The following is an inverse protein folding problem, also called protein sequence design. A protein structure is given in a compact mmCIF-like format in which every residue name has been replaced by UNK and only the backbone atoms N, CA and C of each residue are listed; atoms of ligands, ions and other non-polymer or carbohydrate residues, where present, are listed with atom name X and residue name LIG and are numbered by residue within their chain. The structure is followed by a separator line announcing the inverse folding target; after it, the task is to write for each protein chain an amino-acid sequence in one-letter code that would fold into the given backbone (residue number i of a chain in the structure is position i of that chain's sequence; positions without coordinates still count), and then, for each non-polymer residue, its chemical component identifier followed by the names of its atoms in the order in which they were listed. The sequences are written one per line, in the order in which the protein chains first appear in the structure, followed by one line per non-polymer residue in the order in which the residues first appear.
data_IF_072110353773
#
_entry.id   IF_072110353773
#
_cell.length_a   1.000
_cell.length_b   1.000
_cell.length_c   1.000
_cell.angle_alpha   90.00
_cell.angle_beta   90.00
_cell.angle_gamma   90.00
#
_symmetry.space_group_name_H-M   'P 1'
#
loop_
_entity.id
_entity.type
_entity.pdbx_description
1 polymer ?
#
# COMPACT_ATOMS: atom_id res chain seq x y z
N UNK A 1 -15.65 -6.36 9.29
CA UNK A 1 -16.07 -6.68 7.47
C UNK A 1 -16.61 -5.38 7.75
N UNK A 2 -16.48 -4.30 6.67
CA UNK A 2 -16.76 -2.98 6.34
C UNK A 2 -16.49 -3.22 4.85
N UNK A 3 -17.13 -2.52 4.13
CA UNK A 3 -17.29 -2.62 2.44
C UNK A 3 -17.18 -1.08 1.83
N UNK A 4 -16.58 -1.03 0.98
CA UNK A 4 -15.91 0.30 0.49
C UNK A 4 -16.38 0.01 -1.05
N UNK A 5 -17.84 0.97 -1.09
CA UNK A 5 -18.43 1.17 -2.79
C UNK A 5 -17.22 2.15 -3.48
N UNK A 6 -16.84 1.73 -4.31
CA UNK A 6 -15.77 2.13 -5.59
C UNK A 6 -16.67 1.75 -6.91
N UNK A 7 -17.38 3.05 -7.37
CA UNK A 7 -18.47 3.12 -8.46
C UNK A 7 -19.04 2.56 -8.26
N UNK A 8 -19.68 1.21 -9.14
CA UNK A 8 -20.95 0.54 -8.88
C UNK A 8 -20.78 -1.06 -8.12
N UNK A 9 -19.21 -0.90 -7.98
CA UNK A 9 -18.69 -2.32 -6.95
C UNK A 9 -18.45 -2.47 -5.73
N UNK A 10 -19.23 -2.93 -4.50
CA UNK A 10 -19.16 -3.46 -3.66
C UNK A 10 -17.78 -4.10 -3.24
N UNK A 11 -17.09 -3.94 -2.22
CA UNK A 11 -15.31 -4.13 -2.20
C UNK A 11 -15.09 -4.41 -0.44
N UNK A 12 -15.53 -6.09 -0.66
CA UNK A 12 -15.33 -6.40 1.05
C UNK A 12 -13.95 -6.06 1.59
N UNK A 13 -14.01 -4.93 2.83
CA UNK A 13 -12.51 -4.74 3.82
C UNK A 13 -13.00 -5.71 5.12
N UNK A 14 -11.54 -6.28 5.52
CA UNK A 14 -11.07 -6.67 6.29
C UNK A 14 -11.73 -5.43 7.60
N UNK A 15 -11.71 -5.78 8.90
CA UNK A 15 -12.04 -4.98 10.08
C UNK A 15 -10.88 -4.05 10.07
N UNK A 16 -9.65 -4.46 9.98
CA UNK A 16 -8.50 -3.47 9.65
C UNK A 16 -8.34 -2.33 8.22
N UNK A 17 -9.44 -2.63 7.32
CA UNK A 17 -9.67 -2.04 6.24
C UNK A 17 -8.96 -2.55 4.93
N UNK A 18 -8.15 -3.59 4.95
CA UNK A 18 -7.79 -4.47 4.00
C UNK A 18 -8.44 -4.85 3.04
N UNK A 19 -8.31 -5.75 1.91
CA UNK A 19 -8.57 -6.12 0.57
C UNK A 19 -9.06 -7.41 1.03
N UNK A 20 -10.32 -7.99 1.32
CA UNK A 20 -10.54 -9.52 1.19
C UNK A 20 -9.89 -10.50 0.34
N UNK A 21 -10.07 -9.64 -0.78
CA UNK A 21 -10.20 -10.01 -1.92
C UNK A 21 -8.98 -9.02 -2.59
N UNK A 22 -7.78 -9.68 -3.35
CA UNK A 22 -6.85 -9.39 -3.63
C UNK A 22 -7.22 -8.80 -5.48
N UNK A 23 -7.87 -9.38 -5.99
CA UNK A 23 -8.72 -9.23 -7.44
C UNK A 23 -9.30 -7.90 -7.47
N UNK A 24 -9.77 -7.62 -6.45
CA UNK A 24 -10.70 -6.49 -6.32
C UNK A 24 -10.25 -5.06 -6.18
N UNK A 25 -9.00 -5.59 -5.92
CA UNK A 25 -7.77 -3.91 -6.06
C UNK A 25 -8.03 -3.62 -7.62
N UNK A 26 -7.84 -2.14 -7.52
CA UNK A 26 -7.89 -1.30 -8.63
C UNK A 26 -7.78 -0.23 -8.12
N UNK A 27 -7.32 0.90 -9.05
CA UNK A 27 -6.69 2.54 -9.03
C UNK A 27 -7.92 3.25 -8.13
N UNK A 28 -9.11 3.01 -8.59
CA UNK A 28 -10.20 3.71 -7.96
C UNK A 28 -10.24 3.27 -6.61
N UNK A 29 -9.89 2.17 -6.05
CA UNK A 29 -9.82 1.34 -4.60
C UNK A 29 -8.56 1.69 -3.91
N UNK A 30 -7.65 1.78 -4.45
CA UNK A 30 -6.89 2.91 -3.55
C UNK A 30 -7.32 3.64 -3.39
N UNK A 31 -7.29 4.75 -4.26
CA UNK A 31 -7.89 6.01 -4.03
C UNK A 31 -8.59 6.35 -2.81
N UNK A 32 -9.76 5.51 -2.55
CA UNK A 32 -10.96 5.55 -2.30
C UNK A 32 -10.36 4.98 -0.18
N UNK A 33 -9.37 3.71 -0.15
CA UNK A 33 -8.86 3.57 0.59
C UNK A 33 -7.89 4.76 1.26
N UNK A 34 -7.13 5.35 0.80
CA UNK A 34 -6.40 6.46 1.01
C UNK A 34 -7.16 7.86 0.98
N UNK A 35 -8.84 7.93 0.55
CA UNK A 35 -9.44 8.95 1.13
C UNK A 35 -9.68 8.65 2.31
N UNK A 36 -9.90 7.05 2.74
CA UNK A 36 -10.44 6.91 4.32
C UNK A 36 -9.09 6.61 5.18
N UNK A 37 -8.39 6.44 4.67
CA UNK A 37 -7.33 7.09 5.55
C UNK A 37 -6.60 8.30 5.99
N UNK A 38 -6.97 9.07 5.67
CA UNK A 38 -6.82 10.61 5.34
C UNK A 38 -5.68 10.87 4.35
N UNK A 39 -5.24 9.91 3.66
CA UNK A 39 -3.83 10.29 2.93
C UNK A 39 -4.12 10.58 1.59
N UNK A 40 -3.77 11.61 0.55
CA UNK A 40 -3.62 12.30 -0.57
C UNK A 40 -2.81 10.74 -1.35
N UNK A 41 -3.40 10.36 -2.16
CA UNK A 41 -2.42 9.31 -3.51
C UNK A 41 -1.93 10.27 -3.79
N UNK A 42 -0.17 10.87 -4.17
CA UNK A 42 0.40 11.27 -4.82
C UNK A 42 0.93 10.32 -6.04
N UNK A 43 1.42 11.18 -6.81
CA UNK A 43 2.35 10.16 -7.86
C UNK A 43 3.78 9.68 -7.11
N UNK A 44 4.43 10.43 -6.20
CA UNK A 44 5.09 9.43 -4.83
C UNK A 44 4.62 7.89 -4.20
N UNK A 45 2.94 8.22 -4.08
CA UNK A 45 2.48 7.26 -3.20
C UNK A 45 2.25 5.96 -4.36
N UNK A 46 1.46 6.29 -5.80
CA UNK A 46 1.38 5.70 -6.77
C UNK A 46 2.73 4.81 -7.01
N UNK A 47 3.79 5.25 -7.38
CA UNK A 47 5.34 4.83 -7.61
C UNK A 47 5.83 3.48 -6.58
N UNK A 48 4.83 3.94 -4.81
CA UNK A 48 5.32 2.74 -4.23
C UNK A 48 4.45 1.48 -3.98
N UNK A 49 3.26 1.88 -4.24
CA UNK A 49 2.08 0.68 -4.86
C UNK A 49 2.43 0.04 -5.45
N UNK A 50 2.79 0.31 -6.73
CA UNK A 50 3.01 -0.25 -8.13
C UNK A 50 4.53 -1.38 -7.93
N UNK A 51 5.23 -0.80 -7.09
CA UNK A 51 6.40 -0.85 -6.83
C UNK A 51 6.31 -2.16 -5.77
N UNK A 52 5.41 -2.18 -4.74
CA UNK A 52 5.23 -3.00 -3.91
C UNK A 52 4.09 -4.18 -4.61
N UNK A 53 3.43 -4.10 -5.90
CA UNK A 53 2.55 -4.90 -6.43
C UNK A 53 3.79 -5.82 -7.60
N UNK A 54 4.81 -5.37 -7.71
CA UNK A 54 5.81 -5.68 -8.59
C UNK A 54 6.18 -7.27 -8.24
N UNK A 55 6.69 -5.95 -6.88
CA UNK A 55 7.26 -7.35 -5.79
C UNK A 55 6.47 -8.59 -5.42
N UNK A 56 5.03 -8.12 -5.14
CA UNK A 56 4.37 -9.27 -4.53
C UNK A 56 4.42 -10.05 -5.66
N UNK A 57 4.04 -9.96 -6.93
CA UNK A 57 3.95 -10.43 -8.19
C UNK A 57 5.43 -11.46 -8.36
N UNK A 58 6.28 -10.55 -7.89
CA UNK A 58 7.59 -11.90 -8.32
C UNK A 58 8.06 -12.46 -7.25
N UNK A 59 7.97 -12.31 -6.17
CA UNK A 59 7.98 -12.90 -4.24
C UNK A 59 7.04 -13.27 -4.21
N UNK A 60 6.00 -13.24 -4.62
CA UNK A 60 4.92 -13.57 -3.69
C UNK A 60 4.50 -13.30 -1.78
N UNK A 61 5.34 -12.23 -1.86
CA UNK A 61 5.43 -11.54 -0.15
C UNK A 61 5.09 -10.08 -0.40
N UNK A 62 4.59 -9.87 0.79
CA UNK A 62 4.56 -8.23 1.61
C UNK A 62 5.35 -7.74 1.60
N UNK A 63 5.99 -6.74 1.24
CA UNK A 63 7.88 -6.23 2.19
C UNK A 63 7.33 -5.85 3.07
N UNK A 64 8.12 -6.17 4.60
CA UNK A 64 8.45 -5.13 5.35
C UNK A 64 8.67 -3.58 5.55
N UNK A 65 8.76 -2.77 6.07
CA UNK A 65 9.25 -1.17 5.95
C UNK A 65 10.59 -1.26 5.94
N UNK A 66 11.45 -2.25 6.41
CA UNK A 66 12.79 -2.39 5.97
C UNK A 66 13.15 -2.25 4.52
N UNK A 67 12.72 -3.86 4.17
CA UNK A 67 12.66 -4.05 2.75
C UNK A 67 12.33 -3.03 1.76
N UNK A 68 10.91 -2.51 2.30
CA UNK A 68 10.22 -1.14 1.22
C UNK A 68 11.43 -0.27 1.07
N UNK A 69 11.70 0.10 2.60
CA UNK A 69 12.47 1.48 2.07
C UNK A 69 13.59 0.99 1.26
N UNK A 70 14.44 0.21 1.68
CA UNK A 70 15.94 -0.26 0.72
C UNK A 70 15.06 -0.50 -1.22
N UNK A 71 14.00 -0.86 -1.01
CA UNK A 71 13.72 -1.57 -2.81
C UNK A 71 13.36 -0.01 -3.04
N UNK A 72 12.50 1.06 -2.55
CA UNK A 72 11.92 2.01 -2.80
C UNK A 72 13.37 3.06 -3.46
N UNK A 73 14.12 2.76 -2.39
CA UNK A 73 15.46 3.37 -2.70
C UNK A 73 16.65 2.75 -4.03
N UNK A 74 16.55 1.53 -4.39
CA UNK A 74 17.10 1.01 -5.26
C UNK A 74 16.04 1.81 -6.25
N UNK A 75 14.95 1.45 -6.48
CA UNK A 75 14.18 1.54 -7.84
C UNK A 75 13.81 3.45 -8.09
N UNK A 76 13.80 3.98 -6.84
CA UNK A 76 13.52 5.26 -7.34
C UNK A 76 14.57 6.54 -6.95
N UNK A 77 15.63 5.84 -6.07
CA UNK A 77 16.98 6.58 -5.90
C UNK A 77 16.63 6.89 -4.34
N UNK A 78 18.22 6.94 -3.70
CA UNK A 78 18.07 6.47 -2.01
C UNK A 78 17.18 8.38 -1.49
N UNK A 79 16.72 9.52 -2.15
CA UNK A 79 16.15 10.28 -1.94
C UNK A 79 14.95 10.31 -1.67
N UNK A 80 14.13 8.90 -2.57
CA UNK A 80 12.61 8.61 -1.96
C UNK A 80 12.48 7.67 -1.18
N UNK A 81 13.63 6.61 -1.57
CA UNK A 81 13.59 5.36 -0.50
C UNK A 81 14.28 5.90 1.22
N UNK A 82 13.26 6.84 1.50
CA UNK A 82 14.57 6.90 3.01
C UNK A 82 13.29 6.76 3.92
N UNK A 83 13.70 6.44 5.34
CA UNK A 83 12.88 6.13 6.37
C UNK A 83 12.06 7.24 6.60
N UNK A 84 12.29 8.72 6.75
CA UNK A 84 11.86 10.14 6.55
C UNK A 84 10.92 9.72 5.80
N UNK A 85 11.07 10.11 4.72
CA UNK A 85 10.48 10.36 3.75
C UNK A 85 8.69 9.38 3.32
N UNK A 86 9.31 8.19 3.48
CA UNK A 86 8.52 6.99 3.60
C UNK A 86 7.27 7.29 4.69
N UNK A 87 7.96 7.34 5.93
CA UNK A 87 6.76 7.91 7.29
C UNK A 87 6.59 9.18 6.73
N UNK A 88 6.71 10.18 6.27
CA UNK A 88 5.99 11.11 5.65
C UNK A 88 4.82 10.92 4.92
N UNK A 89 5.33 10.40 3.36
CA UNK A 89 3.62 9.99 2.83
C UNK A 89 2.48 8.99 3.71
N UNK A 90 3.24 8.03 4.55
CA UNK A 90 2.05 7.20 4.87
C UNK A 90 2.23 6.81 7.25
N UNK A 91 1.84 8.65 7.31
CA UNK A 91 1.99 8.89 8.26
C UNK A 91 2.70 7.87 9.80
N UNK A 92 3.64 7.59 9.45
CA UNK A 92 4.38 6.41 10.20
C UNK A 92 4.16 5.51 9.89
N UNK A 93 3.83 4.75 8.87
CA UNK A 93 3.14 3.03 9.10
C UNK A 93 3.26 3.05 7.67
N UNK A 94 4.87 3.06 6.89
CA UNK A 94 5.19 2.84 5.51
C UNK A 94 4.36 1.84 5.05
N UNK A 95 4.58 0.50 5.63
CA UNK A 95 4.53 -0.74 4.94
C UNK A 95 3.13 -1.24 5.38
N UNK A 96 2.46 -0.87 6.40
CA UNK A 96 1.02 -0.94 6.60
C UNK A 96 -0.06 -0.57 5.92
N UNK A 97 0.33 0.76 5.54
CA UNK A 97 -0.42 1.89 4.74
C UNK A 97 -0.31 1.08 2.93
N UNK A 98 1.47 1.08 2.61
CA UNK A 98 0.84 1.21 1.38
C UNK A 98 0.64 -0.53 0.87
N UNK A 99 0.82 -1.14 1.98
CA UNK A 99 0.50 -2.66 1.63
C UNK A 99 -1.12 -2.80 1.11
N UNK A 100 -2.00 -2.02 2.33
CA UNK A 100 -3.31 -1.58 2.45
C UNK A 100 -3.78 -1.41 1.08
N UNK A 101 -2.92 -0.08 0.55
CA UNK A 101 -3.21 0.55 -0.58
C UNK A 101 -2.81 0.19 -1.81
N UNK A 102 -2.41 -0.92 -1.97
CA UNK A 102 -1.15 -1.43 -2.66
C UNK A 102 -2.91 -2.59 -3.15
N UNK A 103 -3.34 -3.03 -2.29
CA UNK A 103 -4.73 -4.18 -2.46
C UNK A 103 -3.72 -5.74 -1.63
N UNK A 104 -2.43 -5.34 -1.03
CA UNK A 104 -1.82 -6.33 -0.49
C UNK A 104 -2.10 -7.16 0.63
N UNK A 105 -2.06 -8.28 0.96
CA UNK A 105 -2.04 -8.65 2.26
C UNK A 105 -2.08 -8.20 3.50
N UNK A 106 -1.96 -8.24 5.08
CA UNK A 106 -1.12 -7.81 5.60
C UNK A 106 -0.12 -7.95 6.27
N UNK A 107 1.00 -7.42 6.00
CA UNK A 107 2.38 -8.20 6.32
C UNK A 107 2.71 -8.49 7.69
N UNK A 108 2.43 -10.24 7.43
CA UNK A 108 2.75 -10.79 8.49
C UNK A 108 4.12 -10.87 9.52
N UNK A 109 4.91 -9.69 9.43
CA UNK A 109 6.33 -9.50 9.97
C UNK A 109 6.24 -8.15 10.77
N UNK A 110 5.11 -8.23 11.36
CA UNK A 110 5.49 -6.47 12.51
C UNK A 110 6.25 -7.66 13.57
N UNK A 111 7.63 -8.12 13.41
CA UNK A 111 8.42 -7.60 15.02
C UNK A 111 9.24 -6.43 15.20
#
# INVERSE_FOLDING_TARGET
MSTLNVGDQPIALDKDGFLVDLQDWSPAVANALAAREGIPLTEDHWAILELLRQFYQEFQLSPATRPLIKYTALKLGPEKGNSAHLNRLFNGTPAKLAAKLAGLPKPTNCI
#
